data_IF_008052973923
#
_entry.id   IF_008052973923
#
_cell.length_a   1.000
_cell.length_b   1.000
_cell.length_c   1.000
_cell.angle_alpha   90.00
_cell.angle_beta   90.00
_cell.angle_gamma   90.00
#
_symmetry.space_group_name_H-M   'P 1'
#
loop_
_entity.id
_entity.type
_entity.pdbx_description
1 polymer ?
#
# COMPACT_ATOMS: atom_id res chain seq x y z
N UNK A 1 22.32 -6.29 11.89
CA UNK A 1 22.43 -5.13 10.55
C UNK A 1 21.12 -4.78 10.54
N UNK A 2 20.84 -3.59 10.57
CA UNK A 2 18.86 -3.47 10.23
C UNK A 2 19.55 -2.91 7.87
N UNK A 3 18.86 -4.30 8.03
CA UNK A 3 18.65 -4.44 6.36
C UNK A 3 17.71 -2.73 6.23
N UNK A 4 18.37 -1.91 4.85
CA UNK A 4 17.70 -0.65 4.67
C UNK A 4 16.48 -1.44 3.92
N UNK A 5 15.37 -0.75 3.80
CA UNK A 5 13.98 -0.82 2.86
C UNK A 5 14.48 -1.14 1.95
N UNK A 6 13.77 -2.22 0.73
CA UNK A 6 14.11 -2.01 -0.40
C UNK A 6 13.25 -0.81 -0.93
N UNK A 7 13.79 0.24 -1.80
CA UNK A 7 13.49 1.31 -2.62
C UNK A 7 12.56 0.83 -4.24
N UNK A 8 11.48 0.37 -4.40
CA UNK A 8 10.33 0.30 -5.93
C UNK A 8 9.94 1.44 -6.61
N UNK A 9 10.07 1.08 -7.57
CA UNK A 9 8.75 2.53 -8.34
C UNK A 9 7.53 1.99 -7.85
N UNK A 10 6.43 2.59 -8.10
CA UNK A 10 4.89 1.97 -7.71
C UNK A 10 4.75 1.28 -9.24
N UNK A 11 4.69 1.87 -10.11
CA UNK A 11 4.80 0.74 -11.79
C UNK A 11 5.07 -0.71 -11.54
N UNK A 12 5.93 -1.04 -10.17
CA UNK A 12 6.42 -2.23 -10.29
C UNK A 12 5.94 -3.09 -9.44
N UNK A 13 4.45 -2.33 -8.70
CA UNK A 13 4.07 -2.76 -7.52
C UNK A 13 3.14 -3.88 -7.94
N UNK A 14 3.00 -5.41 -8.08
CA UNK A 14 1.91 -6.06 -8.22
C UNK A 14 1.72 -7.68 -7.00
N UNK A 15 0.56 -7.65 -6.39
CA UNK A 15 -0.05 -8.47 -5.46
C UNK A 15 -0.26 -10.24 -5.88
N UNK A 16 0.44 -11.26 -5.69
CA UNK A 16 -0.22 -12.38 -5.82
C UNK A 16 -1.49 -12.81 -5.32
N UNK A 17 -1.26 -12.62 -3.74
CA UNK A 17 -2.20 -12.81 -3.07
C UNK A 17 -2.05 -12.13 -1.57
N UNK A 18 -3.98 -11.33 -1.78
CA UNK A 18 -3.64 -10.28 0.05
C UNK A 18 -5.25 -10.68 0.24
N UNK A 19 -5.12 -10.43 1.47
CA UNK A 19 -6.49 -10.25 2.17
C UNK A 19 -6.77 -9.33 2.71
N UNK A 20 -8.25 -8.42 2.70
CA UNK A 20 -8.74 -7.14 3.38
C UNK A 20 -9.22 -7.37 4.33
N UNK A 21 -9.12 -7.05 4.95
CA UNK A 21 -9.42 -7.19 6.95
C UNK A 21 -10.49 -6.09 7.35
N UNK A 22 -9.73 -4.75 6.96
CA UNK A 22 -10.47 -3.33 6.97
C UNK A 22 -10.37 -2.30 6.19
N UNK A 23 -11.18 -1.34 6.32
CA UNK A 23 -10.39 0.15 5.42
C UNK A 23 -9.44 0.53 5.36
N UNK A 24 -8.27 -0.02 6.80
CA UNK A 24 -6.97 0.49 6.95
C UNK A 24 -6.30 -0.76 7.00
N UNK A 25 -6.45 -1.83 6.58
CA UNK A 25 -5.71 -3.11 6.49
C UNK A 25 -6.04 -3.58 5.57
N UNK A 26 -4.68 -4.55 4.85
CA UNK A 26 -4.26 -5.89 3.88
C UNK A 26 -3.39 -6.70 4.13
N UNK A 27 -3.94 -7.81 4.24
CA UNK A 27 -2.67 -8.69 4.81
C UNK A 27 -2.19 -9.50 3.64
N UNK A 28 -0.50 -9.70 3.21
CA UNK A 28 -0.15 -10.13 2.72
C UNK A 28 0.65 -11.70 2.90
N UNK A 29 0.55 -12.65 2.44
CA UNK A 29 0.70 -14.36 2.82
C UNK A 29 2.69 -14.14 1.96
N UNK A 30 2.93 -13.31 0.60
CA UNK A 30 3.64 -13.44 0.07
C UNK A 30 5.40 -12.86 1.00
N UNK A 31 5.06 -12.11 1.63
CA UNK A 31 5.97 -11.30 2.83
C UNK A 31 5.98 -11.66 3.92
N UNK A 32 5.74 -13.39 4.32
CA UNK A 32 5.59 -13.80 5.30
C UNK A 32 4.81 -13.59 6.61
N UNK A 33 3.63 -13.40 6.23
CA UNK A 33 2.25 -12.67 6.99
C UNK A 33 2.44 -10.59 7.05
N UNK A 34 2.63 -10.69 5.82
CA UNK A 34 2.84 -8.70 6.41
C UNK A 34 1.60 -8.25 5.84
N UNK A 35 1.40 -6.31 5.92
CA UNK A 35 0.59 -5.78 5.84
C UNK A 35 0.89 -4.77 4.61
N UNK A 36 0.11 -4.83 3.98
CA UNK A 36 0.36 -3.29 3.39
C UNK A 36 -0.04 -2.11 4.06
N UNK A 37 0.40 -1.00 3.85
CA UNK A 37 0.24 0.36 4.21
C UNK A 37 0.43 1.27 2.91
N UNK A 38 -0.60 2.43 2.99
CA UNK A 38 -1.04 3.46 1.96
C UNK A 38 -0.84 4.60 3.24
N UNK A 39 0.44 5.45 2.39
CA UNK A 39 0.30 6.55 3.32
C UNK A 39 0.03 7.61 2.01
N UNK A 40 -0.44 8.92 2.52
CA UNK A 40 -0.32 10.14 2.01
C UNK A 40 1.07 11.25 2.70
N UNK A 41 1.44 11.76 1.62
CA UNK A 41 2.92 13.10 2.07
C UNK A 41 1.80 14.34 2.53
N UNK A 42 2.48 15.26 3.17
CA UNK A 42 1.82 16.61 3.25
C UNK A 42 1.48 17.09 1.18
N UNK A 43 2.64 16.82 0.61
CA UNK A 43 2.79 17.48 -0.97
C UNK A 43 1.45 16.80 -1.65
N UNK A 44 0.25 15.92 -0.67
CA UNK A 44 -0.25 15.20 -1.59
C UNK A 44 -0.07 13.78 -2.22
N UNK A 45 0.82 13.73 -2.27
CA UNK A 45 1.45 12.02 -2.97
C UNK A 45 1.25 10.95 -2.01
N UNK A 46 1.34 9.77 -2.71
CA UNK A 46 0.97 8.48 -1.97
C UNK A 46 2.36 7.53 -1.58
N UNK A 47 2.57 6.93 -0.72
CA UNK A 47 3.47 6.16 -0.57
C UNK A 47 3.35 4.79 0.08
N UNK A 48 3.74 3.54 -0.46
CA UNK A 48 2.69 2.04 -0.20
C UNK A 48 4.26 1.55 0.27
N UNK A 49 4.27 1.08 1.65
CA UNK A 49 5.12 -0.26 2.08
C UNK A 49 4.29 -1.61 2.40
N UNK A 50 5.53 -2.17 2.66
CA UNK A 50 5.22 -3.63 3.36
C UNK A 50 6.14 -3.69 4.36
N UNK A 51 5.40 -3.87 5.63
CA UNK A 51 5.69 -4.72 6.79
C UNK A 51 5.76 -5.92 7.34
N UNK A 52 6.22 -6.51 7.99
CA UNK A 52 6.13 -7.51 9.09
C UNK A 52 4.81 -7.25 10.14
N UNK A 53 4.82 -8.54 10.84
CA UNK A 53 4.28 -7.87 12.07
C UNK A 53 4.73 -7.32 13.26
N UNK A 54 5.93 -6.94 13.14
CA UNK A 54 6.79 -6.17 14.03
C UNK A 54 6.96 -4.93 13.50
N UNK A 55 6.39 -4.61 12.29
CA UNK A 55 6.39 -3.03 11.77
C UNK A 55 8.17 -2.75 10.73
N UNK A 56 8.64 -4.30 10.77
CA UNK A 56 10.21 -3.81 10.24
C UNK A 56 9.27 -3.98 8.46
N UNK A 57 9.96 -2.80 8.04
CA UNK A 57 9.32 -2.47 6.65
C UNK A 57 10.45 -2.96 6.33
N UNK A 58 9.58 -3.39 4.60
CA UNK A 58 10.81 -4.64 4.14
C UNK A 58 10.55 -3.97 2.63
N UNK A 59 10.07 -2.99 2.11
CA UNK A 59 9.75 -2.83 1.01
C UNK A 59 8.91 -1.38 1.19
N UNK A 60 9.40 -0.37 0.43
CA UNK A 60 8.75 1.31 0.22
C UNK A 60 8.85 1.92 -1.46
N UNK A 61 7.39 2.35 -1.83
CA UNK A 61 7.78 2.68 -2.74
C UNK A 61 8.14 4.35 -2.72
N UNK A 62 9.02 4.41 -3.88
CA UNK A 62 9.06 6.52 -4.06
C UNK A 62 7.78 6.92 -3.82
N UNK A 63 7.88 8.73 -3.47
CA UNK A 63 6.42 8.98 -3.29
C UNK A 63 5.81 9.17 -4.57
N UNK A 64 4.34 8.96 -5.04
CA UNK A 64 4.16 9.12 -6.38
C UNK A 64 2.56 9.82 -6.31
N UNK A 65 1.89 10.23 -7.45
CA UNK A 65 1.01 11.23 -7.69
C UNK A 65 -0.55 10.20 -7.26
N UNK A 66 -1.54 11.00 -7.68
CA UNK A 66 -2.78 10.64 -7.37
C UNK A 66 -3.09 9.78 -8.78
N UNK A 67 -2.25 10.71 -9.79
CA UNK A 67 -2.90 9.65 -11.10
C UNK A 67 -2.71 8.46 -11.25
N UNK A 68 -0.86 8.25 -10.65
CA UNK A 68 -0.21 6.51 -10.36
C UNK A 68 -1.08 5.73 -9.40
N UNK A 69 -1.65 6.68 -8.13
CA UNK A 69 -2.71 5.55 -7.41
C UNK A 69 -4.16 5.20 -8.28
N UNK A 70 -4.59 6.43 -9.21
CA UNK A 70 -5.68 5.79 -9.83
C UNK A 70 -5.51 4.42 -10.94
N UNK A 71 -4.18 4.52 -11.50
CA UNK A 71 -3.65 3.53 -12.61
C UNK A 71 -3.55 2.47 -11.91
N UNK A 72 -3.34 1.93 -10.46
CA UNK A 72 -3.13 1.09 -9.79
C UNK A 72 -4.35 0.44 -9.45
N UNK A 73 -5.35 1.43 -8.80
CA UNK A 73 -6.22 0.79 -8.32
C UNK A 73 -7.06 -0.01 -9.67
N UNK A 74 -6.94 0.71 -10.80
CA UNK A 74 -7.27 -0.04 -12.23
C UNK A 74 -6.84 -1.26 -12.44
N UNK A 75 -5.55 -1.19 -12.69
CA UNK A 75 -4.65 -2.28 -12.99
C UNK A 75 -5.23 -3.46 -11.55
N UNK A 76 -5.38 -3.06 -10.40
CA UNK A 76 -5.57 -4.23 -9.59
C UNK A 76 -7.13 -5.06 -9.72
N UNK A 77 -8.43 -3.94 -10.32
CA UNK A 77 -9.57 -4.39 -10.81
C UNK A 77 -9.12 -5.41 -12.31
N UNK A 78 -8.43 -4.89 -13.10
CA UNK A 78 -8.15 -5.20 -14.67
C UNK A 78 -7.70 -6.99 -14.21
N UNK A 79 -6.85 -6.93 -13.10
CA UNK A 79 -6.55 -8.38 -12.68
C UNK A 79 -6.70 -8.70 -11.87
N UNK A 80 -7.92 -8.97 -11.17
CA UNK A 80 -9.33 -9.70 -10.54
C UNK A 80 -8.87 -9.05 -8.82
N UNK A 81 -8.20 -8.30 -8.62
CA UNK A 81 -7.70 -8.27 -7.42
C UNK A 81 -8.50 -7.31 -6.61
N UNK A 82 -9.83 -7.31 -6.37
CA UNK A 82 -10.73 -7.03 -5.62
C UNK A 82 -10.41 -6.06 -4.87
N UNK A 83 -9.49 -7.09 -3.54
CA UNK A 83 -9.52 -6.23 -2.20
C UNK A 83 -8.52 -5.61 -2.44
N UNK A 84 -7.61 -5.47 -3.13
CA UNK A 84 -6.30 -4.62 -2.94
C UNK A 84 -6.80 -3.00 -3.57
N UNK A 85 -7.63 -2.98 -5.22
CA UNK A 85 -8.36 -2.04 -5.67
C UNK A 85 -9.19 -1.67 -4.74
N UNK A 86 -10.46 -2.10 -3.99
CA UNK A 86 -10.74 -1.65 -2.88
C UNK A 86 -10.16 -0.92 -1.80
N UNK A 87 -9.15 -1.74 -1.84
CA UNK A 87 -7.84 -1.16 -0.44
C UNK A 87 -7.47 0.35 -0.64
N UNK A 88 -6.90 0.57 -1.69
CA UNK A 88 -6.14 1.38 -2.66
C UNK A 88 -7.02 2.72 -2.74
N UNK A 89 -8.02 2.20 -3.18
CA UNK A 89 -9.55 2.89 -3.60
C UNK A 89 -9.95 4.09 -1.98
N UNK A 90 -9.90 3.13 -1.21
CA UNK A 90 -10.44 4.09 0.39
C UNK A 90 -9.12 5.22 0.71
N UNK A 91 -8.19 4.65 0.59
CA UNK A 91 -6.64 6.28 0.59
C UNK A 91 -7.14 6.45 -0.03
N UNK A 92 -7.16 6.46 -1.35
CA UNK A 92 -7.53 7.85 -1.93
C UNK A 92 -8.73 8.85 -1.91
N UNK A 93 -9.90 7.98 -1.36
CA UNK A 93 -10.98 9.13 -0.96
C UNK A 93 -10.85 9.19 0.58
N UNK A 94 -9.52 9.09 1.02
CA UNK A 94 -9.24 9.63 2.41
C UNK A 94 -9.97 8.98 3.46
N UNK A 95 -10.37 8.27 3.31
CA UNK A 95 -11.08 7.16 4.12
C UNK A 95 -9.99 5.76 4.87
N UNK A 96 -8.50 6.08 4.44
CA UNK A 96 -7.70 5.39 5.08
C UNK A 96 -7.36 6.01 6.11
N UNK A 97 -7.47 6.99 6.35
CA UNK A 97 -6.42 7.18 7.57
C UNK A 97 -6.46 8.36 8.56
N UNK A 98 -6.93 7.61 9.58
CA UNK A 98 -7.55 8.05 10.80
C UNK A 98 -6.10 8.78 11.46
N UNK A 99 -6.22 10.67 11.52
CA UNK A 99 -5.77 11.26 11.82
C UNK A 99 -4.95 10.96 13.19
N UNK A 100 -3.94 11.00 13.49
CA UNK A 100 -2.56 10.53 14.46
C UNK A 100 -2.61 12.23 14.76
N UNK A 101 -3.27 13.06 15.82
CA UNK A 101 -2.09 13.91 16.68
C UNK A 101 -1.56 14.06 17.44
N UNK A 102 -0.42 14.94 17.48
CA UNK A 102 0.83 14.42 18.51
C UNK A 102 0.61 15.43 20.07
#
# INVERSE_FOLDING_TARGET
MRKDAEQIEVKSYSIEQAQYVTPEKLIFEKAKDGYLHVNRTDDNKFFIYLSDDELNVNYITVPFQIEDMVNLILQAFDEGKKELGTFLLYHLAGLGSVEVEF
#
